data_IF_840554161775
#
_entry.id   IF_840554161775
#
_cell.length_a   1.000
_cell.length_b   1.000
_cell.length_c   1.000
_cell.angle_alpha   90.00
_cell.angle_beta   90.00
_cell.angle_gamma   90.00
#
_symmetry.space_group_name_H-M   'P 1'
#
loop_
_entity.id
_entity.type
_entity.pdbx_description
1 polymer ?
#
# COMPACT_ATOMS: atom_id res chain seq x y z
N UNK A 1 -2.23 -7.12 -10.53
CA UNK A 1 -1.61 -6.39 -10.56
C UNK A 1 -0.47 -6.72 -9.03
N UNK A 2 0.52 -5.48 -9.24
CA UNK A 2 1.73 -5.54 -8.38
C UNK A 2 2.15 -4.18 -7.81
N UNK A 3 2.91 -4.49 -6.70
CA UNK A 3 3.40 -3.39 -6.43
C UNK A 3 5.06 -3.05 -7.01
N UNK A 4 4.50 -2.30 -8.44
CA UNK A 4 5.67 -1.65 -9.53
C UNK A 4 5.10 -0.72 -10.30
N UNK A 5 6.04 0.20 -10.35
CA UNK A 5 5.40 1.28 -11.48
C UNK A 5 5.16 1.00 -12.69
N UNK A 6 4.01 1.65 -13.29
CA UNK A 6 4.38 1.89 -14.67
C UNK A 6 5.17 2.06 -15.76
N UNK A 7 6.21 2.52 -15.12
CA UNK A 7 7.81 2.75 -15.68
C UNK A 7 8.50 1.90 -15.67
N UNK A 8 8.24 0.55 -14.91
CA UNK A 8 8.88 -0.50 -14.64
C UNK A 8 8.34 -1.61 -15.68
N UNK A 9 7.12 -1.00 -16.34
CA UNK A 9 6.43 -2.43 -17.09
C UNK A 9 7.62 -3.09 -18.02
N UNK A 10 7.77 -2.45 -19.12
CA UNK A 10 8.70 -3.51 -19.14
C UNK A 10 10.16 -4.55 -18.71
N UNK A 11 10.32 -4.35 -17.66
CA UNK A 11 11.19 -4.82 -16.66
C UNK A 11 10.74 -5.91 -16.23
N UNK A 12 9.10 -5.80 -15.81
CA UNK A 12 8.48 -6.59 -14.84
C UNK A 12 7.91 -7.63 -16.14
N UNK A 13 7.69 -7.26 -17.12
CA UNK A 13 6.86 -8.01 -18.37
C UNK A 13 8.25 -8.76 -18.65
N UNK A 14 9.65 -8.76 -19.21
CA UNK A 14 10.90 -9.64 -19.08
C UNK A 14 11.14 -9.98 -18.21
N UNK A 15 10.92 -9.93 -16.72
CA UNK A 15 11.27 -11.06 -15.63
C UNK A 15 10.22 -12.19 -15.59
N UNK A 16 8.77 -11.66 -15.63
CA UNK A 16 7.84 -12.24 -16.00
C UNK A 16 8.24 -13.37 -16.99
N UNK A 17 8.37 -12.98 -17.85
CA UNK A 17 8.21 -14.21 -18.97
C UNK A 17 9.79 -15.03 -18.66
N UNK A 18 10.92 -14.72 -18.84
CA UNK A 18 11.70 -15.42 -17.79
C UNK A 18 11.50 -16.72 -16.39
N UNK A 19 10.60 -16.00 -15.97
CA UNK A 19 10.11 -16.70 -14.40
C UNK A 19 9.10 -18.23 -15.06
N UNK A 20 8.38 -17.42 -16.05
CA UNK A 20 6.83 -18.53 -16.46
C UNK A 20 7.90 -20.07 -17.49
N UNK A 21 9.26 -19.36 -18.56
CA UNK A 21 9.52 -20.16 -18.90
C UNK A 21 10.10 -21.14 -18.47
N UNK A 22 10.48 -20.75 -16.80
CA UNK A 22 11.62 -21.61 -15.90
C UNK A 22 13.40 -21.17 -16.39
N UNK A 23 13.40 -20.23 -17.21
CA UNK A 23 15.06 -19.82 -17.29
C UNK A 23 15.36 -18.70 -16.35
N UNK A 24 14.70 -18.86 -15.88
CA UNK A 24 14.40 -17.57 -14.17
C UNK A 24 14.15 -17.97 -12.64
N UNK A 25 14.78 -17.94 -11.73
CA UNK A 25 14.18 -18.72 -10.48
C UNK A 25 13.87 -16.68 -9.68
N UNK A 26 13.27 -16.90 -8.78
CA UNK A 26 12.89 -15.70 -7.89
C UNK A 26 13.99 -15.77 -7.32
N UNK A 27 14.76 -16.42 -6.28
CA UNK A 27 16.15 -15.90 -5.92
C UNK A 27 17.11 -15.38 -6.42
N UNK A 28 16.81 -15.35 -7.54
CA UNK A 28 18.12 -14.90 -8.34
C UNK A 28 17.79 -12.80 -8.93
N UNK A 29 16.85 -12.87 -8.36
CA UNK A 29 16.24 -11.61 -8.90
C UNK A 29 16.26 -10.63 -7.68
N UNK A 30 17.01 -9.36 -8.04
CA UNK A 30 16.68 -8.45 -6.54
C UNK A 30 15.31 -8.13 -6.20
N UNK A 31 15.47 -8.37 -4.48
CA UNK A 31 14.30 -8.32 -3.94
C UNK A 31 13.50 -9.49 -4.34
N UNK A 32 13.63 -10.69 -4.82
CA UNK A 32 13.07 -11.88 -5.52
C UNK A 32 12.37 -12.33 -4.31
N UNK A 33 12.27 -11.82 -2.52
CA UNK A 33 11.51 -12.49 -1.80
C UNK A 33 10.57 -11.27 -1.81
N UNK A 34 9.97 -10.94 -2.42
CA UNK A 34 8.87 -9.87 -2.11
C UNK A 34 8.18 -10.27 -2.64
N UNK A 35 6.87 -9.81 -2.48
CA UNK A 35 5.17 -10.14 -2.29
C UNK A 35 4.90 -10.08 -3.98
N UNK A 36 5.39 -9.21 -4.65
CA UNK A 36 5.41 -9.04 -6.00
C UNK A 36 5.93 -9.99 -6.61
N UNK A 37 6.83 -11.04 -6.11
CA UNK A 37 7.98 -12.24 -6.78
C UNK A 37 6.67 -13.46 -6.94
N UNK A 38 6.97 -13.50 -4.85
CA UNK A 38 6.22 -14.70 -4.44
C UNK A 38 4.73 -14.83 -4.44
N UNK A 39 4.38 -14.00 -4.70
CA UNK A 39 2.94 -13.94 -4.68
C UNK A 39 2.64 -13.84 -5.82
N UNK A 40 2.87 -12.61 -6.56
CA UNK A 40 2.96 -11.88 -7.82
C UNK A 40 2.63 -12.78 -9.05
N UNK A 41 3.60 -13.23 -9.32
CA UNK A 41 4.50 -13.98 -10.43
C UNK A 41 4.03 -15.55 -10.29
N UNK A 42 3.96 -15.82 -8.62
CA UNK A 42 3.86 -17.51 -9.12
C UNK A 42 1.78 -17.69 -9.38
N UNK A 43 1.21 -16.56 -8.99
CA UNK A 43 -0.07 -16.59 -8.58
C UNK A 43 -0.95 -16.54 -10.16
N UNK A 44 -0.32 -15.52 -11.01
CA UNK A 44 -0.10 -15.23 -12.29
C UNK A 44 0.61 -16.08 -13.46
N UNK A 45 1.05 -17.07 -13.02
CA UNK A 45 1.82 -18.01 -13.99
C UNK A 45 1.04 -19.52 -13.81
N UNK A 46 0.62 -19.69 -12.05
CA UNK A 46 -0.58 -20.77 -12.22
C UNK A 46 -2.14 -20.47 -12.44
N UNK A 47 -2.66 -19.09 -12.82
CA UNK A 47 -3.53 -18.75 -13.87
C UNK A 47 -3.43 -18.45 -15.06
N UNK A 48 -2.27 -18.92 -15.54
CA UNK A 48 -1.60 -18.86 -16.86
C UNK A 48 -2.08 -17.25 -17.53
N UNK A 49 -1.56 -16.41 -16.92
CA UNK A 49 -1.79 -14.94 -17.26
C UNK A 49 -0.42 -14.73 -18.37
N UNK A 50 -0.51 -13.92 -19.12
CA UNK A 50 0.45 -13.53 -20.07
C UNK A 50 1.71 -12.26 -19.54
N UNK A 51 1.07 -11.73 -18.45
CA UNK A 51 1.71 -10.63 -17.59
C UNK A 51 1.27 -10.71 -16.21
N UNK A 52 1.72 -9.80 -15.25
CA UNK A 52 1.49 -8.82 -14.57
C UNK A 52 1.66 -7.32 -14.98
N UNK A 53 0.74 -6.74 -14.18
CA UNK A 53 0.83 -4.51 -14.24
C UNK A 53 1.07 -4.63 -12.86
N UNK A 54 2.46 -3.80 -13.17
CA UNK A 54 2.33 -2.90 -12.25
C UNK A 54 1.86 -1.10 -11.81
N UNK A 55 1.31 -0.97 -10.89
CA UNK A 55 0.22 -0.05 -11.07
C UNK A 55 1.33 0.89 -9.58
N UNK A 56 1.91 0.51 -8.83
CA UNK A 56 2.51 1.85 -7.78
C UNK A 56 2.79 3.17 -8.45
N UNK A 57 3.17 4.15 -7.45
CA UNK A 57 3.66 5.34 -7.30
C UNK A 57 4.86 5.18 -6.35
N UNK A 58 5.97 5.67 -7.13
CA UNK A 58 7.08 5.56 -5.41
C UNK A 58 7.20 6.68 -4.97
N UNK A 59 6.29 7.56 -3.74
CA UNK A 59 6.78 8.26 -3.15
C UNK A 59 6.92 8.02 -1.39
N UNK A 60 7.57 8.90 -0.84
CA UNK A 60 7.97 8.42 1.21
C UNK A 60 7.26 9.77 1.04
N UNK A 61 6.74 9.15 2.42
CA UNK A 61 6.42 10.49 3.44
C UNK A 61 6.76 9.58 4.66
N UNK A 62 7.59 10.52 5.60
CA UNK A 62 7.64 9.47 6.93
C UNK A 62 6.30 10.22 8.04
N UNK A 63 6.22 8.94 8.64
CA UNK A 63 5.46 9.50 10.32
C UNK A 63 5.86 10.24 10.75
N UNK A 64 7.06 10.69 11.10
CA UNK A 64 7.82 11.76 12.01
C UNK A 64 7.74 13.04 11.03
N UNK A 65 7.17 13.05 10.05
CA UNK A 65 7.55 14.48 9.44
C UNK A 65 5.78 15.21 10.20
N UNK A 66 4.71 14.57 10.48
CA UNK A 66 3.93 15.54 11.64
C UNK A 66 4.36 15.32 13.18
N UNK A 67 5.14 16.27 13.55
CA UNK A 67 5.54 15.99 14.68
C UNK A 67 5.36 17.17 15.96
N UNK A 68 4.33 18.26 15.17
CA UNK A 68 3.94 19.58 15.98
C UNK A 68 2.42 19.84 15.34
N UNK A 69 1.53 20.57 16.45
CA UNK A 69 0.73 21.18 16.34
C UNK A 69 -0.04 20.89 17.12
N UNK A 70 -1.50 21.66 17.78
CA UNK A 70 -2.66 21.57 18.91
C UNK A 70 -3.19 19.67 18.31
N UNK A 71 -3.79 19.61 19.44
CA UNK A 71 -4.29 18.26 19.27
C UNK A 71 -2.93 17.28 19.09
N UNK A 72 -1.81 17.78 18.87
CA UNK A 72 -1.22 16.40 18.31
C UNK A 72 -0.54 15.13 18.90
N UNK A 73 -1.10 15.30 20.27
CA UNK A 73 -1.17 14.44 21.44
C UNK A 73 -1.82 12.89 20.72
N UNK A 74 -3.29 13.20 20.01
CA UNK A 74 -3.88 12.21 19.58
C UNK A 74 -3.79 11.38 18.56
N UNK A 75 -2.55 12.51 17.41
CA UNK A 75 -2.12 11.41 16.63
C UNK A 75 -0.65 10.86 16.98
N UNK A 76 0.09 10.96 17.83
CA UNK A 76 0.85 10.56 18.88
C UNK A 76 0.47 8.73 19.27
N UNK A 77 -0.40 9.60 19.62
CA UNK A 77 -1.05 8.43 20.63
C UNK A 77 -1.58 6.99 19.72
N UNK A 78 -1.82 7.57 18.33
CA UNK A 78 -2.33 6.81 17.54
C UNK A 78 -1.64 5.97 17.06
N UNK A 79 -0.13 6.51 16.95
CA UNK A 79 1.39 5.91 16.63
C UNK A 79 1.68 4.88 17.47
N UNK A 80 1.61 5.32 18.78
CA UNK A 80 1.94 4.35 19.70
C UNK A 80 1.26 2.98 19.50
N UNK A 81 -0.25 3.36 19.44
CA UNK A 81 -1.46 2.01 19.12
C UNK A 81 -1.35 0.90 17.81
N UNK A 82 -0.41 1.85 16.83
CA UNK A 82 -0.17 1.07 16.08
C UNK A 82 0.73 0.13 16.22
N UNK A 83 2.24 0.91 16.81
CA UNK A 83 3.13 0.59 16.99
C UNK A 83 3.48 -0.90 18.28
N UNK A 84 2.20 -1.00 18.84
CA UNK A 84 2.08 -1.29 20.61
C UNK A 84 1.20 -3.02 19.68
N UNK A 85 0.69 -2.76 18.36
CA UNK A 85 -0.45 -3.57 18.11
C UNK A 85 0.42 -4.54 16.87
N UNK A 86 1.53 -3.53 16.25
CA UNK A 86 1.89 -4.47 14.76
C UNK A 86 3.05 -4.71 15.13
N UNK A 87 4.18 -3.93 16.13
CA UNK A 87 5.53 -4.88 16.18
C UNK A 87 5.46 -5.67 16.80
N UNK A 88 4.49 -6.66 17.95
CA UNK A 88 4.47 -7.99 18.15
C UNK A 88 4.13 -8.94 17.45
N UNK A 89 3.49 -8.74 16.29
CA UNK A 89 3.18 -9.66 15.01
C UNK A 89 4.18 -9.27 14.24
N UNK A 90 4.78 -8.55 13.90
CA UNK A 90 6.17 -8.63 13.19
C UNK A 90 7.27 -9.38 13.68
N UNK A 91 7.34 -8.97 14.88
CA UNK A 91 8.61 -9.89 15.54
C UNK A 91 7.96 -11.29 15.69
N UNK A 92 7.00 -12.11 16.19
CA UNK A 92 6.67 -12.84 15.57
C UNK A 92 6.97 -14.02 14.38
N UNK A 93 6.76 -13.24 13.50
CA UNK A 93 6.93 -13.62 11.83
C UNK A 93 8.56 -13.98 11.98
N UNK A 94 9.31 -12.83 12.20
CA UNK A 94 10.91 -12.84 12.39
C UNK A 94 11.42 -13.60 13.45
N UNK A 95 10.59 -14.24 14.20
CA UNK A 95 11.53 -15.56 15.02
C UNK A 95 10.18 -16.53 14.64
N UNK A 96 9.85 -16.70 13.52
CA UNK A 96 9.43 -18.08 13.13
C UNK A 96 7.82 -18.35 13.91
N UNK A 97 7.71 -17.74 14.87
CA UNK A 97 6.87 -18.00 15.74
C UNK A 97 5.33 -17.34 15.39
N UNK A 98 5.18 -17.06 14.04
CA UNK A 98 3.56 -16.60 13.27
C UNK A 98 4.35 -16.82 12.23
N UNK A 99 3.54 -17.69 11.11
CA UNK A 99 3.60 -17.98 9.84
C UNK A 99 3.51 -16.98 8.78
N UNK A 100 4.20 -16.20 8.02
CA UNK A 100 3.91 -15.34 6.60
C UNK A 100 2.42 -15.25 6.78
N UNK A 101 1.74 -16.52 5.86
CA UNK A 101 0.04 -16.88 5.85
C UNK A 101 -0.70 -16.32 6.82
N UNK A 102 -0.91 -16.55 8.37
CA UNK A 102 -1.68 -16.05 9.29
C UNK A 102 -1.01 -14.30 9.39
N UNK A 103 0.16 -14.11 9.46
CA UNK A 103 0.28 -12.61 9.10
C UNK A 103 -0.65 -11.87 8.22
N UNK A 104 -0.49 -12.20 7.28
CA UNK A 104 -0.70 -11.64 5.91
C UNK A 104 -2.68 -11.72 5.90
N UNK A 105 -2.84 -12.56 6.19
CA UNK A 105 -4.65 -12.94 6.70
C UNK A 105 -4.85 -12.42 7.77
N UNK A 106 -4.16 -11.61 8.82
CA UNK A 106 -4.72 -11.24 9.95
C UNK A 106 -4.33 -9.44 9.55
N UNK A 107 -3.81 -8.72 8.97
CA UNK A 107 -3.01 -7.66 8.36
C UNK A 107 -4.29 -7.55 7.48
N UNK A 108 -4.96 -8.63 7.04
CA UNK A 108 -5.85 -8.25 6.01
C UNK A 108 -7.40 -8.03 6.59
N UNK A 109 -7.75 -7.93 7.98
CA UNK A 109 -8.79 -8.44 8.84
C UNK A 109 -9.41 -6.82 8.94
N UNK A 110 -10.55 -6.67 8.60
CA UNK A 110 -11.11 -4.88 8.81
C UNK A 110 -10.45 -4.07 9.47
N UNK A 111 -10.34 -4.90 10.67
CA UNK A 111 -10.09 -3.81 12.29
C UNK A 111 -8.34 -3.19 12.08
N UNK A 112 -7.78 -4.09 11.19
CA UNK A 112 -6.27 -3.51 11.03
C UNK A 112 -6.05 -2.34 10.05
N UNK A 113 -7.24 -2.86 8.68
CA UNK A 113 -7.23 -2.01 7.61
C UNK A 113 -7.59 -0.51 8.56
N UNK A 114 -9.37 -0.83 9.21
CA UNK A 114 -9.70 0.73 10.00
C UNK A 114 -8.24 1.35 10.96
N UNK A 115 -7.57 0.02 11.69
CA UNK A 115 -6.49 1.24 12.18
C UNK A 115 -5.39 1.85 11.78
N UNK A 116 -4.86 1.33 10.90
CA UNK A 116 -4.08 1.95 9.43
C UNK A 116 -4.31 3.10 9.04
N UNK A 117 -5.84 3.12 8.39
CA UNK A 117 -6.74 3.92 7.80
C UNK A 117 -6.60 5.26 8.48
N UNK A 118 -7.31 5.07 10.14
CA UNK A 118 -7.72 6.08 10.91
C UNK A 118 -6.11 6.31 11.58
N UNK A 119 -5.31 6.07 11.69
CA UNK A 119 -3.92 6.69 12.12
C UNK A 119 -3.77 7.40 10.83
N UNK A 120 -4.05 7.51 9.58
CA UNK A 120 -3.35 8.09 7.89
C UNK A 120 -4.09 9.22 7.49
N UNK A 121 -5.54 8.89 7.99
CA UNK A 121 -6.31 9.62 7.49
C UNK A 121 -7.74 10.73 8.48
N UNK A 122 -7.31 10.25 9.31
CA UNK A 122 -8.16 10.71 10.41
C UNK A 122 -8.02 11.39 11.74
N UNK A 123 -6.73 11.05 12.20
CA UNK A 123 -6.31 11.65 13.33
C UNK A 123 -4.97 12.80 13.46
N UNK A 124 -4.23 12.47 12.29
CA UNK A 124 -3.93 13.59 11.77
C UNK A 124 -4.94 15.22 11.45
N UNK A 125 -5.42 14.74 10.90
CA UNK A 125 -7.07 16.04 10.86
C UNK A 125 -7.53 16.96 12.11
N UNK A 126 -7.18 16.10 12.67
CA UNK A 126 -7.59 16.53 14.38
C UNK A 126 -6.10 17.96 14.73
N UNK A 127 -5.36 17.39 14.17
CA UNK A 127 -3.86 18.52 14.41
C UNK A 127 -4.06 19.71 13.37
N UNK A 128 -3.56 21.12 14.00
CA UNK A 128 -4.09 22.16 13.23
C UNK A 128 -2.92 23.11 14.34
N UNK A 129 -2.57 24.59 13.21
CA UNK A 129 -1.64 25.31 13.54
C UNK A 129 -0.52 24.82 14.22
N UNK A 130 0.77 23.92 13.05
CA UNK A 130 1.60 23.43 13.39
C UNK A 130 2.64 23.19 11.71
N UNK A 131 3.58 22.70 12.29
CA UNK A 131 4.97 22.70 11.09
C UNK A 131 5.18 21.43 11.27
N UNK A 132 5.61 20.98 9.75
CA UNK A 132 6.37 19.57 9.54
C UNK A 132 7.80 19.88 9.78
N UNK A 133 8.40 18.56 10.15
CA UNK A 133 9.60 18.61 10.70
C UNK A 133 10.70 18.13 10.06
N UNK A 134 11.47 19.61 9.85
CA UNK A 134 12.64 19.75 9.23
C UNK A 134 13.32 18.32 8.99
N UNK A 135 13.57 17.24 9.92
CA UNK A 135 14.30 16.27 10.18
C UNK A 135 13.04 14.79 9.55
N UNK A 136 12.07 15.27 9.33
CA UNK A 136 11.38 14.72 8.37
C UNK A 136 11.46 14.23 6.84
N UNK A 137 11.17 12.64 6.67
CA UNK A 137 11.43 12.65 5.08
C UNK A 137 10.27 13.00 4.24
N UNK A 138 10.03 13.77 2.90
CA UNK A 138 8.92 13.96 1.80
C UNK A 138 9.50 14.27 0.83
N UNK A 139 8.73 13.29 -0.59
CA UNK A 139 9.23 13.43 -1.33
C UNK A 139 8.37 14.04 -2.27
N UNK A 140 7.09 13.79 -1.73
CA UNK A 140 6.14 14.86 -2.72
C UNK A 140 6.00 16.39 -2.38
N UNK A 141 5.78 17.06 -3.96
CA UNK A 141 5.62 18.49 -3.42
C UNK A 141 4.13 18.58 -3.51
N UNK A 142 3.40 19.51 -2.81
CA UNK A 142 2.09 19.65 -2.56
C UNK A 142 1.86 21.32 -2.70
N UNK A 143 2.80 21.62 -3.03
CA UNK A 143 3.00 23.38 -2.97
C UNK A 143 3.34 24.02 -1.95
N UNK A 144 2.40 25.21 -1.62
CA UNK A 144 2.17 26.31 -0.18
C UNK A 144 2.28 25.37 0.95
N UNK A 145 1.94 25.02 2.03
CA UNK A 145 1.99 23.96 3.09
C UNK A 145 1.31 24.98 3.69
N UNK A 146 -0.25 25.25 4.20
CA UNK A 146 -0.82 25.94 5.20
C UNK A 146 -0.74 25.63 6.83
N UNK A 147 0.10 25.93 7.15
CA UNK A 147 0.88 25.64 8.62
C UNK A 147 -0.75 25.94 9.41
N UNK A 148 -1.63 26.41 9.36
CA UNK A 148 -3.27 26.48 10.23
C UNK A 148 -3.76 25.21 9.83
N UNK A 149 -3.99 23.84 9.22
CA UNK A 149 -4.39 22.67 8.58
C UNK A 149 -3.22 22.05 8.13
N UNK A 150 -2.04 21.76 9.17
CA UNK A 150 -0.68 21.31 8.76
C UNK A 150 -1.06 19.30 8.81
N UNK A 151 -2.51 19.19 9.79
CA UNK A 151 -2.72 17.99 9.61
C UNK A 151 -3.68 17.23 8.53
N UNK A 152 -4.33 18.05 7.67
CA UNK A 152 -4.82 18.22 6.37
C UNK A 152 -4.13 17.82 5.35
N UNK A 153 -2.78 18.79 5.86
CA UNK A 153 -1.68 18.83 4.35
C UNK A 153 -0.98 17.56 4.26
N UNK A 154 -0.50 16.84 5.43
CA UNK A 154 -0.20 15.57 5.90
C UNK A 154 -0.63 14.66 5.32
N UNK A 155 -2.36 14.35 5.52
CA UNK A 155 -2.90 13.31 4.94
C UNK A 155 -2.75 13.56 3.75
N UNK A 156 -2.65 14.59 2.84
CA UNK A 156 -2.74 14.91 1.02
C UNK A 156 -1.50 14.02 0.59
N UNK A 157 -0.16 14.44 1.49
CA UNK A 157 0.58 13.33 0.86
C UNK A 157 0.63 12.30 1.08
N UNK A 158 -0.23 11.19 1.58
CA UNK A 158 -0.39 10.22 1.44
C UNK A 158 -1.63 9.78 0.63
N UNK A 159 -2.54 10.88 0.22
CA UNK A 159 -3.73 10.59 -0.27
C UNK A 159 -3.26 10.95 -2.03
N UNK A 160 -2.22 11.64 -2.41
CA UNK A 160 -2.02 12.01 -3.51
C UNK A 160 -1.36 10.60 -4.36
N UNK A 161 -0.77 9.92 -3.35
CA UNK A 161 0.00 9.12 -3.81
C UNK A 161 -1.25 7.54 -4.28
N UNK A 162 -2.06 7.51 -3.09
CA UNK A 162 -3.31 6.90 -3.12
C UNK A 162 -4.11 6.64 -4.67
N UNK A 163 -4.27 8.48 -5.10
CA UNK A 163 -5.04 9.03 -5.80
C UNK A 163 -3.86 8.17 -7.49
N UNK A 164 -3.16 8.54 -7.40
CA UNK A 164 -2.10 8.43 -8.50
C UNK A 164 -2.25 6.22 -8.62
N UNK A 165 -2.16 5.73 -7.60
CA UNK A 165 -2.31 4.67 -7.52
C UNK A 165 -3.87 4.08 -8.11
N UNK A 166 -4.86 4.69 -7.52
CA UNK A 166 -6.21 4.30 -7.87
C UNK A 166 -6.37 4.47 -9.54
N UNK A 167 -5.65 5.31 -9.77
CA UNK A 167 -5.33 6.01 -11.68
C UNK A 167 -4.46 5.01 -12.38
N UNK A 168 -3.53 4.61 -11.86
CA UNK A 168 -2.81 3.07 -12.73
C UNK A 168 -3.85 2.00 -13.03
N UNK A 169 -4.66 1.92 -11.82
CA UNK A 169 -5.25 0.76 -11.72
C UNK A 169 -6.44 0.53 -12.92
N UNK A 170 -7.40 2.04 -12.60
CA UNK A 170 -8.48 2.25 -13.54
C UNK A 170 -7.70 2.21 -14.97
N UNK A 171 -7.32 2.82 -15.03
CA UNK A 171 -6.59 2.90 -16.83
C UNK A 171 -6.07 1.17 -17.27
N UNK A 172 -5.05 1.05 -16.65
CA UNK A 172 -4.37 -0.50 -17.10
C UNK A 172 -5.67 -1.25 -16.88
N UNK A 173 -6.96 -1.10 -16.24
CA UNK A 173 -7.86 -2.26 -16.50
C UNK A 173 -8.40 -2.00 -17.98
N UNK A 174 -8.92 -0.59 -18.26
CA UNK A 174 -8.99 -0.17 -19.72
C UNK A 174 -8.63 -0.44 -20.92
N UNK A 175 -7.18 -0.31 -20.80
CA UNK A 175 -6.10 -0.58 -21.42
C UNK A 175 -6.07 -2.11 -22.24
N UNK A 176 -6.85 -3.10 -21.13
CA UNK A 176 -6.21 -4.60 -20.89
C UNK A 176 -7.79 -5.11 -21.10
N UNK A 177 -9.20 -4.31 -21.44
CA UNK A 177 -9.82 -4.52 -21.10
C UNK A 177 -10.38 -5.61 -20.57
N UNK A 178 -10.14 -5.62 -19.13
CA UNK A 178 -10.23 -6.39 -17.62
C UNK A 178 -11.47 -6.79 -17.33
N UNK A 179 -11.67 -8.05 -17.02
CA UNK A 179 -12.98 -8.72 -16.05
C UNK A 179 -13.32 -8.28 -14.75
N UNK A 180 -11.54 -9.19 -14.59
CA UNK A 180 -11.58 -9.04 -13.12
C UNK A 180 -9.77 -8.94 -13.24
N UNK A 181 -9.67 -8.09 -11.31
CA UNK A 181 -8.33 -7.94 -10.92
C UNK A 181 -8.05 -8.52 -9.65
N UNK A 182 -7.15 -9.19 -9.73
CA UNK A 182 -6.56 -9.18 -8.25
C UNK A 182 -5.57 -8.14 -8.11
N UNK A 183 -5.64 -7.50 -7.11
CA UNK A 183 -4.78 -6.73 -6.58
C UNK A 183 -3.68 -7.00 -5.00
N UNK A 184 -2.69 -7.11 -5.43
CA UNK A 184 -1.35 -6.87 -4.39
C UNK A 184 -0.58 -5.68 -4.07
N UNK A 185 -0.91 -4.97 -2.75
CA UNK A 185 -0.41 -3.56 -2.39
C UNK A 185 -0.43 -4.13 -1.06
N UNK A 186 0.73 -3.03 -0.88
CA UNK A 186 0.90 -2.84 1.11
C UNK A 186 -0.20 -2.49 1.37
N UNK A 187 -0.53 -3.04 2.58
CA UNK A 187 -1.86 -2.41 3.55
C UNK A 187 -2.49 -1.47 3.85
N UNK A 188 -1.07 -0.49 4.29
CA UNK A 188 -1.62 1.07 4.35
C UNK A 188 -2.59 1.42 2.93
N UNK A 189 -2.01 0.93 2.14
CA UNK A 189 -3.17 1.77 0.59
C UNK A 189 -4.60 0.89 0.46
N UNK A 190 -4.75 0.16 1.06
CA UNK A 190 -5.89 -0.76 1.19
C UNK A 190 -7.36 0.34 1.51
N UNK A 191 -7.28 0.78 2.93
CA UNK A 191 -8.29 1.75 3.09
C UNK A 191 -8.85 2.76 1.72
N UNK A 192 -7.82 3.32 1.66
CA UNK A 192 -8.19 4.55 0.62
C UNK A 192 -8.86 3.71 -1.09
N UNK A 193 -8.29 3.25 -1.27
CA UNK A 193 -8.56 1.98 -2.61
C UNK A 193 -9.66 1.64 -2.49
N UNK A 194 -9.58 0.99 -1.34
CA UNK A 194 -11.11 0.57 -0.74
C UNK A 194 -12.44 1.46 -0.89
N UNK A 195 -12.47 2.31 -0.47
CA UNK A 195 -12.96 3.37 -0.59
C UNK A 195 -13.40 4.08 -1.86
N UNK A 196 -12.50 4.56 -2.45
CA UNK A 196 -12.72 4.81 -3.68
C UNK A 196 -13.27 4.05 -4.70
N UNK A 197 -12.74 2.24 -4.81
CA UNK A 197 -13.40 1.70 -5.74
C UNK A 197 -14.70 1.45 -5.25
N UNK A 198 -15.35 1.20 -4.39
CA UNK A 198 -16.71 0.96 -3.54
C UNK A 198 -17.89 1.97 -4.01
N UNK A 199 -17.09 3.23 -4.32
CA UNK A 199 -17.87 4.90 -4.45
C UNK A 199 -17.98 4.91 -6.28
N UNK A 200 -17.10 4.04 -6.53
CA UNK A 200 -17.10 3.54 -8.14
C UNK A 200 -18.12 2.18 -8.96
N UNK A 201 -19.26 3.57 -9.67
CA UNK A 201 -20.58 2.47 -9.78
C UNK A 201 -19.94 1.46 -11.02
N UNK A 202 -18.62 1.27 -11.66
CA UNK A 202 -17.69 0.45 -12.18
C UNK A 202 -17.20 -0.98 -11.59
N UNK A 203 -17.40 -0.93 -10.79
CA UNK A 203 -16.07 -1.92 -10.03
C UNK A 203 -17.48 -2.04 -8.56
N UNK A 204 -17.08 -3.56 -8.25
CA UNK A 204 -17.53 -4.28 -7.21
C UNK A 204 -16.34 -4.95 -6.67
N UNK A 205 -16.11 -4.54 -4.68
CA UNK A 205 -14.95 -5.31 -4.40
C UNK A 205 -15.42 -6.47 -3.87
N UNK A 206 -14.40 -7.61 -3.95
CA UNK A 206 -14.51 -8.63 -3.39
C UNK A 206 -13.24 -8.77 -2.63
N UNK A 207 -13.88 -9.33 -1.24
CA UNK A 207 -12.81 -9.41 -0.16
C UNK A 207 -12.13 -10.69 -0.20
N UNK A 208 -10.62 -10.32 0.01
CA UNK A 208 -9.77 -11.66 0.20
C UNK A 208 -9.95 -12.94 1.16
N UNK A 209 -10.54 -12.42 2.04
CA UNK A 209 -10.79 -12.88 3.55
C UNK A 209 -11.62 -13.88 3.47
N UNK A 210 -12.51 -13.74 3.03
CA UNK A 210 -13.67 -14.82 2.14
C UNK A 210 -12.87 -16.20 1.77
N UNK A 211 -11.71 -16.39 1.10
CA UNK A 211 -11.24 -16.98 0.41
C UNK A 211 -9.58 -17.74 1.38
N UNK A 212 -9.51 -17.03 2.09
CA UNK A 212 -8.15 -17.31 2.77
C UNK A 212 -8.81 -18.02 4.42
N UNK A 213 -9.22 -19.13 4.50
CA UNK A 213 -9.59 -20.50 5.46
C UNK A 213 -8.36 -20.08 6.61
#
# INVERSE_FOLDING_TARGET
>A
MVEKEPSEQKQVDSLYKAYRENTLKLSEIEYGSSETYQIGFRLAKMLNLETVYGIDHYESTSQSLLSSGKNIDIFKNGLLELMNTARPMKKKVQQDSLSIYDYIKTINQPKFIDLSHNLIFNLPAYVINGKFSENGTNTVDIGKIDEKYIGAEYITLFYNRNLKIYSNILNAQLDHNSKRIFLIMGQLHIGVLKDLLEANPNYKIITTSEYLN
#
